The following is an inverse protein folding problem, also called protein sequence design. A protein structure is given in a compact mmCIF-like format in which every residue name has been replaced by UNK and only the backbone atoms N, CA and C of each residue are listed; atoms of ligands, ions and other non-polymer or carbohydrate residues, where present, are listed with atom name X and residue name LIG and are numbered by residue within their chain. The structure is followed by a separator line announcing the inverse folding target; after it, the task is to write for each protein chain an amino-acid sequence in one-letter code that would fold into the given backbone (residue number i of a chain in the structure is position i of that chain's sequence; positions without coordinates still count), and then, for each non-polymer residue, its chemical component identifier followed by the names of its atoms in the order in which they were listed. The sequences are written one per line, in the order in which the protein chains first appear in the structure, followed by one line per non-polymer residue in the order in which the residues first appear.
data_IF_460419324013
#
_entry.id   IF_460419324013
#
_cell.length_a   1.000
_cell.length_b   1.000
_cell.length_c   1.000
_cell.angle_alpha   90.00
_cell.angle_beta   90.00
_cell.angle_gamma   90.00
#
_symmetry.space_group_name_H-M   'P 1'
#
loop_
_entity.id
_entity.type
_entity.pdbx_description
1 polymer ?
#
# COMPACT_ATOMS: atom_id res chain seq x y z
N UNK A 1 -4.43 -0.56 1.00
CA UNK A 1 -4.76 -1.66 0.84
C UNK A 1 -4.39 -2.97 -0.46
N UNK A 2 -4.06 -2.53 -1.52
CA UNK A 2 -3.55 -3.32 -2.40
C UNK A 2 -2.07 -3.67 -2.73
N UNK A 3 -1.62 -2.26 -2.17
CA UNK A 3 -0.30 -2.38 -2.32
C UNK A 3 0.43 -3.68 -1.30
N UNK A 4 -0.34 -3.48 0.26
CA UNK A 4 -0.05 -4.65 1.37
C UNK A 4 -0.90 -5.73 0.95
N UNK A 5 -1.66 -6.33 0.16
CA UNK A 5 -2.66 -7.21 -0.15
C UNK A 5 -2.52 -8.25 -1.72
N UNK A 6 -0.91 -7.35 -1.76
CA UNK A 6 -0.02 -7.86 -3.23
C UNK A 6 0.32 -9.29 -3.28
N UNK A 7 0.76 -9.20 -2.12
CA UNK A 7 1.90 -10.68 -1.71
C UNK A 7 0.65 -11.62 -1.52
N UNK A 8 -0.21 -11.74 -0.71
CA UNK A 8 -0.82 -12.79 -0.49
C UNK A 8 -1.68 -13.08 -1.50
N UNK A 9 -1.90 -12.21 -2.64
CA UNK A 9 -2.48 -12.42 -3.81
C UNK A 9 -2.16 -13.07 -4.68
N UNK A 10 -0.76 -13.16 -4.91
CA UNK A 10 0.64 -13.42 -5.70
C UNK A 10 0.53 -14.68 -5.90
N UNK A 11 0.67 -15.31 -3.92
CA UNK A 11 0.75 -16.57 -3.52
C UNK A 11 -0.07 -17.11 -3.81
N UNK A 12 -1.45 -16.62 -4.14
CA UNK A 12 -2.09 -17.16 -4.41
C UNK A 12 -3.22 -17.21 -5.74
N UNK A 13 -1.87 -17.01 -6.62
CA UNK A 13 -2.19 -17.31 -8.19
C UNK A 13 -3.12 -16.13 -8.31
N UNK A 14 -3.71 -15.30 -7.59
CA UNK A 14 -4.97 -13.92 -8.17
C UNK A 14 -4.38 -13.07 -9.39
N UNK A 15 -4.96 -13.38 -10.24
CA UNK A 15 -4.87 -12.32 -11.57
C UNK A 15 -5.59 -11.25 -11.64
N UNK A 16 -6.69 -11.42 -11.06
CA UNK A 16 -7.94 -10.01 -11.01
C UNK A 16 -7.71 -9.21 -9.50
N UNK A 17 -6.24 -8.87 -9.48
CA UNK A 17 -5.98 -8.07 -8.25
C UNK A 17 -5.64 -6.46 -9.28
N UNK A 18 -5.41 -5.36 -8.60
CA UNK A 18 -4.94 -3.89 -9.09
C UNK A 18 -3.89 -3.85 -9.68
N UNK A 19 -2.77 -4.93 -9.17
CA UNK A 19 -1.51 -4.30 -9.56
C UNK A 19 -1.48 -5.69 -11.09
N UNK A 20 -2.17 -6.44 -10.74
CA UNK A 20 -2.12 -7.57 -11.84
C UNK A 20 -3.24 -6.58 -13.21
N UNK A 21 -4.16 -6.39 -12.88
CA UNK A 21 -4.69 -5.15 -14.26
C UNK A 21 -4.43 -4.22 -14.86
N UNK A 22 -3.17 -3.07 -13.75
CA UNK A 22 -2.79 -1.88 -14.21
C UNK A 22 -1.70 -2.63 -14.91
N UNK A 23 -0.92 -3.63 -14.53
CA UNK A 23 0.20 -3.99 -14.89
C UNK A 23 -0.11 -4.66 -16.34
N UNK A 24 -1.04 -5.46 -16.67
CA UNK A 24 -1.60 -5.37 -18.13
C UNK A 24 -2.39 -4.17 -18.81
N UNK A 25 -2.86 -3.25 -18.13
CA UNK A 25 -3.54 -1.96 -18.73
C UNK A 25 -2.72 -1.06 -19.19
N UNK A 26 -0.99 -1.40 -18.89
CA UNK A 26 -0.50 -0.03 -19.09
C UNK A 26 0.97 -0.36 -19.76
N UNK A 27 0.53 -1.91 -20.27
CA UNK A 27 1.88 -2.98 -20.96
C UNK A 27 3.09 -2.83 -20.12
N UNK A 28 2.95 -2.77 -19.16
CA UNK A 28 4.19 -3.06 -17.86
C UNK A 28 4.06 -4.39 -16.86
N UNK A 29 5.20 -4.56 -16.18
CA UNK A 29 5.51 -5.62 -15.20
C UNK A 29 4.75 -5.66 -13.99
N UNK A 30 4.39 -6.81 -13.16
CA UNK A 30 3.37 -6.41 -11.77
C UNK A 30 4.74 -5.70 -11.03
N UNK A 31 6.12 -6.06 -10.97
CA UNK A 31 7.27 -5.29 -10.28
C UNK A 31 7.02 -3.76 -10.17
N UNK A 32 6.79 -3.39 -11.80
CA UNK A 32 7.16 -2.03 -12.30
C UNK A 32 5.64 -1.04 -11.99
N UNK A 33 4.35 -1.86 -11.94
CA UNK A 33 3.11 -1.29 -11.50
C UNK A 33 2.80 -1.19 -9.68
N UNK A 34 4.11 -2.32 -9.09
CA UNK A 34 3.55 -2.26 -7.53
C UNK A 34 4.39 -1.18 -7.09
N UNK A 35 5.71 -0.90 -7.56
CA UNK A 35 6.75 0.14 -7.56
C UNK A 35 5.87 1.80 -8.00
N UNK A 36 5.31 1.65 -8.85
CA UNK A 36 4.40 3.19 -8.70
C UNK A 36 3.36 2.94 -8.40
N UNK A 37 2.56 2.32 -7.78
CA UNK A 37 1.88 2.14 -6.47
C UNK A 37 2.26 2.17 -5.18
N UNK A 38 3.23 1.92 -5.21
CA UNK A 38 4.08 1.96 -3.66
C UNK A 38 4.43 3.74 -3.65
N UNK A 39 5.55 4.25 -4.89
CA UNK A 39 5.37 5.69 -4.84
C UNK A 39 4.27 6.73 -4.94
N UNK A 40 3.14 6.38 -5.54
CA UNK A 40 2.16 6.81 -5.18
C UNK A 40 1.39 6.75 -3.89
N UNK A 41 1.50 5.87 -3.13
CA UNK A 41 0.60 5.51 -1.81
C UNK A 41 1.90 7.08 -0.84
N UNK A 42 3.05 6.73 -0.74
CA UNK A 42 4.04 7.70 -0.31
C UNK A 42 3.55 9.34 -0.63
N UNK A 43 3.39 9.76 -1.75
CA UNK A 43 3.09 10.83 -2.40
C UNK A 43 2.32 11.35 -1.76
N UNK A 44 0.91 10.29 -1.43
CA UNK A 44 -0.53 10.17 -1.12
C UNK A 44 -0.28 10.98 0.60
N UNK A 45 0.63 10.21 0.82
CA UNK A 45 0.89 10.55 2.58
C UNK A 45 1.55 11.78 2.59
N UNK A 46 2.82 12.18 2.14
CA UNK A 46 2.88 13.38 2.04
C UNK A 46 1.90 14.78 1.74
N UNK A 47 0.70 14.68 0.71
CA UNK A 47 -0.27 15.53 0.52
C UNK A 47 -1.60 15.47 1.76
N UNK A 48 -1.57 14.04 2.42
CA UNK A 48 -2.26 14.66 3.07
C UNK A 48 -1.68 15.46 4.72
N UNK A 49 -0.54 14.59 4.90
CA UNK A 49 0.81 15.83 6.03
C UNK A 49 0.74 16.54 6.06
N UNK A 50 0.59 17.33 4.31
CA UNK A 50 0.69 19.17 4.09
C UNK A 50 -1.07 19.70 4.53
N UNK A 51 -1.92 18.69 3.76
CA UNK A 51 -3.29 18.97 4.02
C UNK A 51 -3.81 19.36 5.53
N UNK A 52 -3.13 18.37 6.82
CA UNK A 52 -3.93 18.39 7.93
C UNK A 52 -2.61 19.49 8.90
N UNK A 53 -1.58 20.03 8.34
CA UNK A 53 -1.05 20.88 8.73
C UNK A 53 -1.28 21.88 9.71
N UNK A 54 -1.96 22.36 9.55
CA UNK A 54 -2.69 23.44 10.50
C UNK A 54 -3.73 23.30 11.50
N UNK A 55 -3.98 21.62 11.46
CA UNK A 55 -4.53 21.64 12.42
C UNK A 55 -4.21 19.91 13.38
N UNK A 56 -3.67 20.49 14.58
CA UNK A 56 -2.71 19.57 14.82
C UNK A 56 -3.67 18.31 15.62
N UNK A 57 -4.94 18.08 15.99
CA UNK A 57 -5.56 16.78 16.00
C UNK A 57 -6.31 16.21 14.73
N UNK A 58 -6.54 17.01 13.38
CA UNK A 58 -6.86 16.07 12.23
C UNK A 58 -5.04 15.47 12.03
N UNK A 59 -4.25 15.87 11.97
CA UNK A 59 -2.24 15.42 11.96
C UNK A 59 -2.35 14.22 12.70
N UNK A 60 -3.06 14.76 14.03
CA UNK A 60 -2.52 13.27 14.70
C UNK A 60 -3.45 11.85 14.05
N UNK A 61 -4.53 12.54 14.29
CA UNK A 61 -5.77 11.80 13.14
C UNK A 61 -4.99 10.60 12.42
N UNK A 62 -5.23 11.77 11.42
CA UNK A 62 -4.32 11.13 10.01
C UNK A 62 -3.36 10.55 10.18
N UNK A 63 -1.98 10.97 11.16
CA UNK A 63 -0.82 9.63 11.23
C UNK A 63 -1.13 8.78 11.96
N UNK A 64 -2.20 8.58 12.91
CA UNK A 64 -2.68 7.42 13.68
C UNK A 64 -3.42 6.60 13.03
N UNK A 65 -4.05 6.88 11.91
CA UNK A 65 -4.61 5.93 11.16
C UNK A 65 -3.61 5.65 9.70
N UNK A 66 -2.78 5.78 9.13
CA UNK A 66 -1.31 5.70 8.89
C UNK A 66 -0.82 4.90 8.91
N UNK A 67 -0.60 4.92 10.81
CA UNK A 67 0.60 4.03 11.58
C UNK A 67 0.03 2.64 11.33
N UNK A 68 -1.34 2.69 11.85
CA UNK A 68 -2.35 1.65 12.66
C UNK A 68 -2.71 0.86 11.16
N UNK A 69 -3.19 1.79 10.05
CA UNK A 69 -3.32 1.02 8.87
C UNK A 69 -2.33 0.35 8.64
N UNK A 70 -1.04 0.45 8.11
CA UNK A 70 0.09 -0.49 7.76
C UNK A 70 0.39 -1.47 8.57
N UNK A 71 0.45 -1.02 10.52
CA UNK A 71 0.69 -1.84 11.55
C UNK A 71 -0.28 -2.75 11.48
N UNK A 72 -1.65 -2.77 10.97
CA UNK A 72 -2.77 -3.62 10.84
C UNK A 72 -2.09 -4.81 9.55
N UNK A 73 -1.50 -4.37 8.34
CA UNK A 73 -1.48 -5.20 7.05
C UNK A 73 0.03 -6.30 7.75
N UNK A 74 0.83 -5.42 7.90
CA UNK A 74 2.68 -5.75 8.65
C UNK A 74 2.37 -6.92 9.28
N UNK A 75 1.54 -7.10 10.42
CA UNK A 75 1.71 -7.81 11.79
C UNK A 75 0.91 -8.72 11.39
N UNK A 76 -0.46 -8.92 10.98
CA UNK A 76 -1.01 -9.71 10.39
C UNK A 76 -1.01 -10.94 9.64
N UNK A 77 -0.62 -12.09 9.55
CA UNK A 77 -0.05 -13.23 9.28
C UNK A 77 -1.45 -13.68 7.58
N UNK A 78 -2.25 -12.93 7.81
CA UNK A 78 -3.43 -12.96 6.45
C UNK A 78 -2.35 -12.63 5.54
N UNK A 79 -1.94 -11.35 5.14
CA UNK A 79 -0.62 -10.67 4.14
C UNK A 79 0.41 -11.13 4.37
N UNK A 80 0.98 -12.36 4.93
CA UNK A 80 2.00 -13.11 4.54
C UNK A 80 3.42 -12.34 4.21
N UNK A 81 3.49 -11.02 4.72
CA UNK A 81 4.78 -9.56 5.14
C UNK A 81 5.88 -10.48 5.42
N UNK A 82 5.43 -11.20 6.36
CA UNK A 82 6.70 -11.86 7.34
C UNK A 82 7.63 -12.40 6.45
N UNK A 83 6.84 -13.45 5.29
CA UNK A 83 7.91 -14.18 4.56
C UNK A 83 8.60 -12.93 3.66
N UNK A 84 8.54 -12.02 3.59
CA UNK A 84 9.85 -11.22 2.44
C UNK A 84 11.06 -10.79 3.63
N UNK A 85 11.94 -11.14 3.10
CA UNK A 85 13.46 -11.17 3.72
C UNK A 85 13.59 -10.12 4.12
N UNK A 86 13.02 -8.89 4.63
CA UNK A 86 13.63 -7.82 4.79
C UNK A 86 14.67 -7.42 5.93
#
# INVERSE_FOLDING_TARGET
SDLLSFLKEELAGKTLNFISMSASANGITKAEALRKLANKAARYYERGSSLFRSSPDAWNAYRAFCVGYVGFHVLSVRYKLDQLDL
#
